data_IF_360288590069
#
_entry.id   IF_360288590069
#
_cell.length_a   1.000
_cell.length_b   1.000
_cell.length_c   1.000
_cell.angle_alpha   90.00
_cell.angle_beta   90.00
_cell.angle_gamma   90.00
#
_symmetry.space_group_name_H-M   'P 1'
#
loop_
_entity.id
_entity.type
_entity.pdbx_description
1 polymer ?
#
# COMPACT_ATOMS: atom_id res chain seq x y z
N UNK A 1 33.58 14.94 56.16
CA UNK A 1 33.63 15.75 54.54
C UNK A 1 33.11 14.20 54.08
N UNK A 2 31.94 14.41 53.58
CA UNK A 2 31.41 13.04 52.50
C UNK A 2 31.26 13.20 51.08
N UNK A 3 31.82 13.26 50.31
CA UNK A 3 31.46 13.53 48.72
C UNK A 3 30.26 12.61 48.28
N UNK A 4 29.50 14.01 47.98
CA UNK A 4 28.15 13.57 47.62
C UNK A 4 28.28 13.61 45.83
N UNK A 5 28.70 12.43 44.70
CA UNK A 5 28.84 12.44 43.64
C UNK A 5 27.40 12.41 42.72
N UNK A 6 27.04 13.23 42.54
CA UNK A 6 26.23 13.42 41.61
C UNK A 6 26.18 13.54 40.58
N UNK A 7 25.82 11.94 40.22
CA UNK A 7 25.15 11.24 39.04
C UNK A 7 24.71 11.73 38.13
N UNK A 8 24.61 12.33 37.18
CA UNK A 8 23.79 12.81 35.90
C UNK A 8 23.83 11.94 34.75
N UNK A 9 22.47 11.59 35.07
CA UNK A 9 21.80 10.15 34.34
C UNK A 9 20.91 11.47 33.27
N UNK A 10 21.83 11.64 32.46
CA UNK A 10 21.65 12.11 30.90
C UNK A 10 20.49 10.99 30.53
N UNK A 11 19.27 11.10 30.47
CA UNK A 11 18.55 10.50 29.68
C UNK A 11 18.33 11.50 27.72
N UNK A 12 19.20 10.52 27.36
CA UNK A 12 18.92 11.11 25.97
C UNK A 12 17.54 10.38 25.52
N UNK A 13 16.39 10.77 25.97
CA UNK A 13 15.08 10.96 24.58
C UNK A 13 15.43 10.95 23.52
N UNK A 14 15.74 9.48 22.84
CA UNK A 14 15.63 9.29 21.82
C UNK A 14 13.90 9.71 21.16
N UNK A 15 13.78 11.09 21.16
CA UNK A 15 12.48 11.15 19.89
C UNK A 15 12.78 10.71 18.54
N UNK A 16 11.76 9.48 19.16
CA UNK A 16 11.62 8.26 18.16
C UNK A 16 10.40 9.05 17.31
N UNK A 17 10.73 9.67 16.02
CA UNK A 17 9.64 10.29 15.06
C UNK A 17 8.81 9.34 14.90
N UNK A 18 7.41 10.29 15.38
CA UNK A 18 5.87 9.20 15.37
C UNK A 18 5.83 8.57 13.82
N UNK A 19 6.05 9.72 13.21
CA UNK A 19 6.18 9.79 11.19
C UNK A 19 6.67 8.05 11.23
N UNK A 20 7.85 7.80 11.74
CA UNK A 20 8.67 6.36 11.00
C UNK A 20 8.08 5.34 11.88
N UNK A 21 7.54 5.80 13.05
CA UNK A 21 6.68 4.64 13.98
C UNK A 21 5.80 4.10 13.01
N UNK A 22 4.65 4.67 12.79
CA UNK A 22 3.40 4.92 11.62
C UNK A 22 3.85 4.46 10.44
N UNK A 23 4.94 4.62 9.60
CA UNK A 23 5.34 3.92 8.25
C UNK A 23 5.87 2.39 8.77
N UNK A 24 6.70 2.53 9.90
CA UNK A 24 6.87 0.84 9.76
C UNK A 24 5.93 0.19 10.63
N UNK A 25 5.15 0.65 11.35
CA UNK A 25 3.64 -0.11 11.68
C UNK A 25 2.82 -1.01 10.80
N UNK A 26 2.35 0.14 9.46
CA UNK A 26 1.76 -0.57 8.07
C UNK A 26 2.88 -0.81 7.16
N UNK A 27 3.89 -1.42 7.52
CA UNK A 27 4.71 -2.26 6.49
C UNK A 27 4.85 -3.47 7.22
N UNK A 28 4.12 -4.37 7.29
CA UNK A 28 4.38 -5.55 7.10
C UNK A 28 5.46 -6.39 5.78
N UNK A 29 6.42 -6.23 5.80
CA UNK A 29 7.56 -6.57 4.57
C UNK A 29 7.28 -8.33 4.69
N UNK A 30 6.92 -8.90 3.59
CA UNK A 30 7.21 -10.44 3.41
C UNK A 30 8.32 -10.13 2.28
N UNK A 31 9.77 -10.93 2.08
CA UNK A 31 10.55 -10.75 1.61
C UNK A 31 10.05 -10.81 0.15
N UNK A 32 9.40 -11.66 -0.71
CA UNK A 32 8.87 -11.78 -1.56
C UNK A 32 7.64 -13.48 -1.56
N UNK A 33 6.11 -12.72 -2.53
CA UNK A 33 5.26 -13.87 -2.19
C UNK A 33 5.33 -14.29 -3.45
N UNK A 34 5.44 -15.65 -3.47
CA UNK A 34 5.94 -16.00 -4.79
C UNK A 34 6.45 -15.82 -5.76
N UNK A 35 7.13 -15.19 -5.79
CA UNK A 35 8.61 -14.60 -6.52
C UNK A 35 8.10 -12.73 -6.69
N UNK A 36 6.77 -12.26 -6.18
CA UNK A 36 6.46 -11.20 -6.28
C UNK A 36 7.21 -10.28 -5.32
N UNK A 37 7.91 -9.20 -5.56
CA UNK A 37 8.70 -8.51 -4.46
C UNK A 37 7.79 -7.33 -4.06
N UNK A 38 8.85 -7.35 -2.78
CA UNK A 38 7.89 -5.92 -1.94
C UNK A 38 6.31 -6.44 -1.34
N UNK A 39 5.98 -7.33 -1.57
CA UNK A 39 4.74 -8.01 -1.49
C UNK A 39 3.94 -7.57 -0.19
N UNK A 40 3.22 -6.60 0.75
CA UNK A 40 2.36 -6.15 1.53
C UNK A 40 1.43 -5.75 1.33
N UNK A 41 0.65 -6.25 2.90
CA UNK A 41 -0.69 -5.70 3.25
C UNK A 41 -0.81 -3.93 3.38
N UNK A 42 -1.46 -3.55 3.09
CA UNK A 42 -1.88 -1.79 2.86
C UNK A 42 -2.53 -1.75 4.21
N UNK A 43 -4.22 -2.31 3.11
CA UNK A 43 -5.51 -2.63 4.20
C UNK A 43 -5.46 -3.47 4.66
N UNK A 44 -6.15 -4.36 6.02
CA UNK A 44 -6.13 -5.25 6.50
C UNK A 44 -7.05 -6.53 5.45
N UNK A 45 -6.84 -7.15 4.96
CA UNK A 45 -7.89 -7.79 4.22
C UNK A 45 -8.46 -7.26 2.66
N UNK A 46 -8.28 -6.14 2.77
CA UNK A 46 -8.83 -5.30 1.36
C UNK A 46 -8.13 -5.36 0.35
N UNK A 47 -6.56 -4.81 0.65
CA UNK A 47 -5.88 -4.09 -0.27
C UNK A 47 -4.63 -4.42 0.25
N UNK A 48 -3.64 -5.50 -0.87
CA UNK A 48 -2.00 -5.51 -0.80
C UNK A 48 -1.39 -4.85 -1.92
N UNK A 49 -0.14 -4.74 -2.07
CA UNK A 49 0.64 -3.98 -3.03
C UNK A 49 2.19 -4.99 -3.09
N UNK A 50 2.48 -4.73 -4.13
CA UNK A 50 3.78 -5.81 -4.63
C UNK A 50 4.22 -5.04 -6.06
N UNK A 51 5.95 -5.68 -6.43
CA UNK A 51 6.26 -5.63 -7.44
C UNK A 51 6.04 -6.70 -8.49
N UNK A 52 6.45 -6.59 -10.09
CA UNK A 52 6.59 -7.78 -10.66
C UNK A 52 7.86 -8.74 -10.10
N UNK A 53 8.45 -9.86 -10.53
CA UNK A 53 9.33 -10.44 -10.25
C UNK A 53 10.09 -9.82 -10.66
N UNK A 54 10.48 -9.89 -12.45
CA UNK A 54 11.10 -9.77 -13.52
C UNK A 54 11.83 -7.89 -12.94
N UNK A 55 10.65 -7.32 -12.45
CA UNK A 55 10.42 -5.94 -12.08
C UNK A 55 10.54 -4.93 -13.03
N UNK A 56 10.23 -5.70 -14.31
CA UNK A 56 9.30 -4.90 -15.55
C UNK A 56 8.26 -4.86 -16.12
N UNK A 57 8.26 -6.66 -16.42
CA UNK A 57 6.85 -7.39 -16.84
C UNK A 57 5.61 -7.37 -16.12
N UNK A 58 4.13 -6.95 -16.43
CA UNK A 58 2.75 -7.68 -16.45
C UNK A 58 3.58 -9.26 -14.97
N UNK A 59 2.65 -9.48 -14.49
CA UNK A 59 2.54 -11.11 -13.17
C UNK A 59 2.38 -12.01 -14.70
N UNK A 60 3.13 -12.88 -14.44
CA UNK A 60 2.98 -13.99 -15.19
C UNK A 60 1.80 -15.16 -14.18
N UNK A 61 1.74 -16.00 -15.35
CA UNK A 61 0.45 -17.14 -15.08
C UNK A 61 0.75 -18.10 -13.30
N UNK A 62 2.02 -18.05 -13.16
CA UNK A 62 2.47 -18.46 -11.66
C UNK A 62 2.10 -18.00 -10.72
N UNK A 63 2.43 -16.44 -10.85
CA UNK A 63 2.37 -15.16 -9.90
C UNK A 63 0.49 -15.05 -9.57
N UNK A 64 0.16 -15.20 -11.07
CA UNK A 64 -1.18 -14.86 -10.84
C UNK A 64 -2.26 -15.88 -10.19
N UNK A 65 -2.00 -17.18 -10.23
CA UNK A 65 -2.12 -18.34 -9.67
C UNK A 65 -2.15 -18.67 -8.18
N UNK A 66 -0.77 -18.08 -7.56
CA UNK A 66 -0.28 -17.51 -6.21
C UNK A 66 -1.38 -16.36 -5.43
N UNK A 67 -1.20 -15.66 -6.04
CA UNK A 67 -2.40 -14.64 -5.70
C UNK A 67 -3.87 -15.00 -5.80
N UNK A 68 -4.57 -15.80 -6.35
CA UNK A 68 -5.38 -16.28 -6.82
C UNK A 68 -5.80 -17.46 -5.59
N UNK A 69 -4.92 -18.50 -5.38
CA UNK A 69 -4.77 -18.96 -4.16
C UNK A 69 -4.76 -18.84 -2.91
N UNK A 70 -4.54 -17.80 -2.83
CA UNK A 70 -4.11 -16.55 -1.50
C UNK A 70 -5.66 -15.63 -1.46
N UNK A 71 -6.67 -16.30 -2.06
CA UNK A 71 -8.16 -15.44 -1.98
C UNK A 71 -8.00 -14.06 -2.75
N UNK A 72 -7.25 -13.53 -3.44
CA UNK A 72 -7.36 -11.72 -3.75
C UNK A 72 -8.02 -12.19 -5.47
N UNK A 73 -8.86 -11.06 -5.21
CA UNK A 73 -10.11 -11.22 -6.60
C UNK A 73 -9.92 -10.33 -7.58
N UNK A 74 -9.31 -8.84 -7.41
CA UNK A 74 -8.42 -8.51 -8.15
C UNK A 74 -7.13 -7.93 -8.27
N UNK A 75 -6.30 -8.04 -9.41
CA UNK A 75 -5.40 -7.88 -9.61
C UNK A 75 -4.87 -6.40 -10.55
N UNK A 76 -4.48 -5.54 -10.29
CA UNK A 76 -3.85 -4.32 -11.17
C UNK A 76 -2.73 -3.77 -11.19
N UNK A 77 -2.29 -3.72 -12.58
CA UNK A 77 -0.86 -3.33 -13.01
C UNK A 77 -1.07 -1.69 -13.28
N UNK A 78 -0.32 -1.19 -12.55
CA UNK A 78 -0.71 0.56 -12.75
C UNK A 78 0.29 1.10 -13.65
N UNK A 79 0.39 -0.06 -14.39
CA UNK A 79 1.28 0.87 -16.34
C UNK A 79 0.50 -0.09 -17.01
N UNK A 80 0.98 0.49 -18.47
CA UNK A 80 0.27 -0.50 -19.90
C UNK A 80 1.90 -0.97 -20.69
N UNK A 81 2.63 -0.98 -20.21
CA UNK A 81 4.13 -1.48 -20.58
C UNK A 81 3.97 -3.15 -20.57
N UNK A 82 3.91 -3.41 -21.52
CA UNK A 82 4.09 -5.21 -22.03
C UNK A 82 2.85 -5.55 -21.31
N UNK A 83 1.76 -4.76 -21.05
CA UNK A 83 0.65 -5.45 -21.01
C UNK A 83 -0.94 -6.12 -21.92
N UNK A 84 -0.85 -7.25 -21.85
CA UNK A 84 -1.30 -7.94 -23.00
C UNK A 84 -3.30 -8.01 -23.00
N UNK A 85 -3.69 -6.84 -22.00
CA UNK A 85 -4.68 -7.12 -21.96
C UNK A 85 -5.38 -7.50 -21.00
N UNK A 86 -7.01 -7.60 -20.26
CA UNK A 86 -7.52 -8.20 -19.27
C UNK A 86 -7.36 -9.65 -19.59
N UNK A 87 -7.27 -10.11 -18.20
CA UNK A 87 -7.22 -11.90 -17.89
C UNK A 87 -7.98 -12.13 -16.91
N UNK A 88 -8.28 -13.52 -16.65
CA UNK A 88 -8.94 -14.30 -15.76
C UNK A 88 -7.82 -15.38 -15.30
N UNK A 89 -8.19 -15.58 -13.96
CA UNK A 89 -7.17 -16.48 -13.38
C UNK A 89 -8.17 -17.70 -12.88
N UNK A 90 -8.60 -18.98 -12.85
CA UNK A 90 -9.42 -19.88 -12.22
C UNK A 90 -8.31 -20.70 -11.13
N UNK A 91 -8.78 -20.61 -10.11
CA UNK A 91 -7.98 -21.26 -9.08
C UNK A 91 -8.90 -21.82 -7.85
N UNK A 92 -8.70 -22.86 -7.17
CA UNK A 92 -9.73 -23.32 -5.60
C UNK A 92 -10.26 -22.38 -5.24
N UNK A 93 -10.05 -21.15 -5.18
CA UNK A 93 -10.29 -20.45 -4.61
C UNK A 93 -11.79 -18.97 -5.35
N UNK A 94 -12.07 -19.69 -6.69
CA UNK A 94 -12.61 -18.69 -7.16
C UNK A 94 -11.68 -17.98 -8.56
N UNK A 95 -12.54 -17.15 -9.19
CA UNK A 95 -11.47 -16.32 -9.90
C UNK A 95 -11.01 -14.84 -9.41
N UNK A 96 -9.32 -14.45 -10.25
CA UNK A 96 -9.00 -13.75 -9.99
C UNK A 96 -9.27 -12.74 -11.27
N UNK A 97 -9.05 -11.66 -11.18
CA UNK A 97 -9.28 -10.42 -12.51
C UNK A 97 -8.03 -9.98 -12.34
N UNK A 98 -7.48 -9.89 -13.81
CA UNK A 98 -5.86 -8.94 -13.84
C UNK A 98 -5.94 -8.16 -14.59
N UNK A 99 -6.17 -6.66 -14.29
CA UNK A 99 -6.96 -5.68 -15.12
C UNK A 99 -5.45 -4.33 -15.32
N UNK A 100 -5.53 -3.35 -16.01
CA UNK A 100 -4.87 -2.58 -16.35
C UNK A 100 -5.39 -1.20 -16.03
N UNK A 101 -4.71 -0.55 -14.96
CA UNK A 101 -5.23 1.24 -14.61
C UNK A 101 -3.73 2.09 -14.32
N UNK A 102 -3.57 3.20 -15.30
CA UNK A 102 -2.99 4.25 -14.54
C UNK A 102 -2.75 4.54 -13.23
N UNK A 103 -1.83 5.08 -12.60
CA UNK A 103 -1.19 4.84 -11.14
C UNK A 103 -1.95 6.70 -10.94
N UNK A 104 -2.19 7.43 -12.08
CA UNK A 104 -2.56 8.83 -11.55
C UNK A 104 -3.57 9.12 -12.30
N UNK A 105 -4.18 10.35 -11.79
CA UNK A 105 -5.46 10.40 -12.57
C UNK A 105 -6.88 9.96 -12.38
N UNK A 106 -7.68 9.31 -13.52
CA UNK A 106 -8.89 8.96 -13.43
C UNK A 106 -8.36 7.21 -12.87
N UNK A 107 -7.11 7.15 -13.72
CA UNK A 107 -6.87 5.17 -13.04
C UNK A 107 -6.34 5.22 -11.86
N UNK A 108 -6.32 5.75 -11.35
CA UNK A 108 -5.91 6.33 -9.95
C UNK A 108 -7.18 6.25 -8.54
N UNK A 109 -8.23 7.00 -9.27
CA UNK A 109 -9.64 7.01 -8.87
C UNK A 109 -10.33 5.44 -9.11
N UNK A 110 -9.96 4.98 -10.05
CA UNK A 110 -10.78 3.52 -10.64
C UNK A 110 -10.01 2.81 -9.16
N UNK A 111 -8.41 2.55 -9.29
CA UNK A 111 -7.97 1.55 -8.28
C UNK A 111 -8.81 1.81 -7.09
N UNK A 112 -8.97 3.05 -6.41
CA UNK A 112 -9.38 3.33 -5.09
C UNK A 112 -11.05 2.71 -5.13
N UNK A 113 -11.92 3.21 -6.38
CA UNK A 113 -13.31 2.46 -6.68
C UNK A 113 -13.43 1.12 -6.63
N UNK A 114 -12.61 0.57 -7.28
CA UNK A 114 -12.14 -1.29 -7.10
C UNK A 114 -12.15 -1.19 -5.55
N UNK A 115 -10.93 -0.69 -4.71
CA UNK A 115 -11.01 -1.47 -3.57
C UNK A 115 -12.47 -1.23 -2.61
N UNK A 116 -12.95 0.04 -3.14
CA UNK A 116 -14.08 0.45 -1.87
C UNK A 116 -15.03 -0.51 -2.24
N UNK A 117 -15.50 -0.64 -3.93
CA UNK A 117 -16.70 -1.69 -4.03
C UNK A 117 -16.51 -3.02 -3.26
N UNK A 118 -15.42 -3.76 -3.66
CA UNK A 118 -14.41 -4.65 -2.74
C UNK A 118 -15.28 -5.08 -1.21
N UNK A 119 -14.66 -3.97 -0.49
CA UNK A 119 -14.81 -3.84 0.68
C UNK A 119 -16.39 -3.51 0.85
N UNK A 120 -17.52 -3.07 0.03
CA UNK A 120 -18.72 -2.51 0.38
C UNK A 120 -19.73 -4.08 -0.05
N UNK A 121 -18.92 -5.31 -1.20
CA UNK A 121 -19.40 -5.85 -1.26
C UNK A 121 -18.79 -7.06 -0.23
N UNK A 122 -17.98 -6.93 0.82
CA UNK A 122 -17.60 -7.95 1.48
C UNK A 122 -16.84 -8.88 0.14
N UNK A 123 -16.33 -8.64 -0.46
CA UNK A 123 -15.50 -9.28 -1.64
C UNK A 123 -14.12 -9.61 -1.40
N UNK A 124 -13.32 -10.58 -2.23
CA UNK A 124 -12.36 -10.74 -2.36
C UNK A 124 -11.12 -9.52 -2.47
N UNK A 125 -10.16 -9.19 -1.66
CA UNK A 125 -9.46 -7.96 -1.54
C UNK A 125 -8.66 -7.35 -3.17
N UNK A 126 -8.04 -6.76 -3.02
CA UNK A 126 -7.48 -6.11 -4.44
C UNK A 126 -6.34 -6.06 -4.25
N UNK A 127 -5.26 -6.48 -5.26
CA UNK A 127 -3.44 -6.25 -5.15
C UNK A 127 -3.50 -5.97 -6.50
N UNK A 128 -2.40 -4.39 -5.82
CA UNK A 128 -2.05 -3.18 -6.65
C UNK A 128 -0.50 -3.51 -6.84
N UNK A 129 -0.01 -3.44 -7.93
CA UNK A 129 1.34 -3.55 -8.76
C UNK A 129 2.09 -2.84 -9.75
N UNK A 130 3.14 -2.50 -9.40
CA UNK A 130 4.16 -1.75 -10.73
C UNK A 130 5.22 -2.82 -10.90
N UNK A 131 6.46 -2.26 -11.99
CA UNK A 131 7.21 -3.09 -11.89
C UNK A 131 8.49 -3.79 -10.48
N UNK A 132 8.61 -2.34 -9.25
CA UNK A 132 9.02 -2.87 -8.02
C UNK A 132 8.32 -3.14 -7.23
N UNK A 133 7.21 -2.76 -7.07
CA UNK A 133 6.42 -2.41 -6.20
C UNK A 133 6.42 -0.85 -5.08
N UNK A 134 7.69 0.02 -5.72
CA UNK A 134 7.80 1.41 -4.85
C UNK A 134 7.02 2.63 -4.97
N UNK A 135 7.44 3.01 -6.40
CA UNK A 135 6.62 4.41 -7.03
C UNK A 135 5.14 4.39 -7.16
N UNK A 136 5.03 3.87 -8.21
CA UNK A 136 3.52 3.94 -8.49
C UNK A 136 2.64 3.57 -7.51
N UNK A 137 3.17 2.03 -7.17
CA UNK A 137 2.25 1.43 -6.47
C UNK A 137 2.13 1.78 -4.93
N UNK A 138 3.75 2.55 -4.42
CA UNK A 138 3.43 3.39 -2.93
C UNK A 138 2.73 4.52 -3.37
N UNK A 139 2.74 5.26 -4.13
CA UNK A 139 1.37 6.26 -4.45
C UNK A 139 0.17 6.13 -4.48
N UNK A 140 0.08 4.88 -4.75
CA UNK A 140 -1.52 4.54 -5.21
C UNK A 140 -2.27 4.09 -3.75
N UNK A 141 -1.08 3.24 -3.26
CA UNK A 141 -0.84 2.82 -1.69
C UNK A 141 -1.35 4.10 -0.39
N UNK A 142 -0.31 4.99 -0.85
CA UNK A 142 -0.40 6.26 0.12
C UNK A 142 -2.15 7.19 0.21
N UNK A 143 -2.25 7.13 -0.96
CA UNK A 143 -3.33 7.75 -1.56
C UNK A 143 -4.23 7.07 -0.93
N UNK A 144 -4.42 5.62 -1.18
CA UNK A 144 -5.92 4.80 -0.50
C UNK A 144 -5.72 5.14 0.99
N UNK A 145 -4.82 5.18 1.50
CA UNK A 145 -4.92 5.19 3.16
C UNK A 145 -5.46 6.77 3.20
N UNK A 146 -5.64 7.65 2.47
CA UNK A 146 -5.82 9.19 2.51
C UNK A 146 -7.26 9.00 2.46
N UNK A 147 -7.97 8.51 1.90
CA UNK A 147 -9.01 8.34 1.10
C UNK A 147 -9.71 7.19 2.34
N UNK A 148 -9.57 6.38 2.59
CA UNK A 148 -10.28 5.38 3.33
C UNK A 148 -9.51 5.60 5.06
N UNK A 149 -8.98 5.63 4.96
CA UNK A 149 -8.25 5.68 6.59
C UNK A 149 -8.26 7.07 7.55
N UNK A 150 -8.31 8.26 6.75
CA UNK A 150 -8.26 9.51 7.37
C UNK A 150 -6.54 10.50 7.29
N UNK A 151 -5.94 9.16 6.76
CA UNK A 151 -4.24 9.65 7.08
C UNK A 151 -4.06 10.67 6.17
N UNK A 152 -3.02 11.36 7.32
CA UNK A 152 -2.73 13.16 6.54
C UNK A 152 -2.22 12.87 5.49
N UNK A 153 -2.07 13.63 4.59
CA UNK A 153 -1.07 13.88 3.36
C UNK A 153 0.10 13.71 3.90
N UNK A 154 1.08 14.35 4.79
CA UNK A 154 1.76 14.17 5.53
C UNK A 154 2.39 12.90 6.21
N UNK A 155 1.20 12.22 6.32
CA UNK A 155 2.14 11.13 7.00
C UNK A 155 1.91 10.03 5.44
N UNK A 156 0.44 9.82 4.74
CA UNK A 156 0.70 9.14 3.36
C UNK A 156 2.33 9.28 3.23
N UNK A 157 2.84 10.92 2.84
CA UNK A 157 4.26 10.90 2.13
C UNK A 157 5.29 10.36 2.72
N UNK A 158 5.10 10.24 3.83
CA UNK A 158 6.38 9.76 5.29
C UNK A 158 5.92 7.71 5.04
N UNK A 159 5.00 7.65 4.60
CA UNK A 159 4.33 5.75 4.66
C UNK A 159 5.07 5.42 2.97
N UNK A 160 4.94 6.65 2.00
CA UNK A 160 5.61 6.23 1.22
C UNK A 160 6.98 6.14 0.18
N UNK A 161 7.84 7.48 1.23
CA UNK A 161 9.35 7.48 1.57
C UNK A 161 9.84 6.30 2.20
N UNK A 162 9.30 5.54 3.03
CA UNK A 162 10.00 4.26 3.45
C UNK A 162 10.36 3.35 2.97
N UNK A 163 9.24 2.83 2.10
CA UNK A 163 9.83 1.99 0.98
C UNK A 163 10.77 2.41 -0.33
N UNK A 164 11.37 3.68 -0.25
CA UNK A 164 11.98 4.54 -1.43
C UNK A 164 13.16 4.60 -0.68
N UNK A 165 14.07 3.85 -1.57
CA UNK A 165 15.41 4.85 -1.51
C UNK A 165 15.16 6.37 -1.92
N UNK A 166 16.16 6.94 -0.65
CA UNK A 166 16.36 8.69 -0.54
C UNK A 166 16.70 9.08 -2.24
N UNK A 167 17.64 8.71 -3.01
CA UNK A 167 18.28 9.11 -4.61
C UNK A 167 16.63 8.52 -5.35
N UNK A 168 15.66 7.81 -4.92
CA UNK A 168 14.69 7.63 -5.56
C UNK A 168 13.31 8.30 -5.35
N UNK A 169 13.59 9.42 -4.38
CA UNK A 169 12.26 10.29 -3.71
C UNK A 169 11.64 11.27 -4.39
N UNK A 170 11.41 10.84 -6.24
CA UNK A 170 10.77 11.85 -6.92
C UNK A 170 9.92 12.97 -5.93
N UNK A 171 10.39 14.27 -6.60
CA UNK A 171 9.36 15.40 -6.27
C UNK A 171 7.66 15.57 -6.85
N UNK A 172 8.12 14.89 -7.59
CA UNK A 172 6.50 14.84 -8.57
C UNK A 172 5.83 14.05 -7.82
N UNK A 173 5.94 12.46 -7.08
CA UNK A 173 5.24 11.60 -6.95
C UNK A 173 4.75 12.04 -5.43
N UNK A 174 5.70 12.67 -4.28
CA UNK A 174 5.82 13.41 -3.55
C UNK A 174 4.28 14.62 -3.45
N UNK A 175 4.30 15.55 -4.59
CA UNK A 175 3.08 16.53 -4.56
C UNK A 175 1.96 15.85 -5.19
N UNK A 176 1.96 14.69 -5.97
CA UNK A 176 0.84 13.77 -6.37
C UNK A 176 0.31 13.32 -4.98
N UNK A 177 0.81 12.86 -3.97
CA UNK A 177 0.40 12.43 -3.30
C UNK A 177 -0.29 13.79 -2.30
N UNK A 178 0.72 14.99 -2.09
CA UNK A 178 0.41 15.98 -1.23
C UNK A 178 -0.76 16.66 -1.45
N UNK A 179 -1.20 16.34 -3.27
CA UNK A 179 -2.29 17.53 -3.45
C UNK A 179 -3.40 16.68 -3.43
N UNK A 180 -3.24 15.39 -3.02
CA UNK A 180 -4.71 14.56 -3.42
C UNK A 180 -5.81 14.83 -2.09
N UNK A 181 -6.89 14.67 -3.31
CA UNK A 181 -8.00 15.29 -1.98
C UNK A 181 -8.87 13.69 -2.41
N UNK A 182 -9.12 13.31 -0.68
CA UNK A 182 -10.36 12.10 -0.86
C UNK A 182 -11.84 12.97 -1.56
N UNK A 183 -12.46 11.66 -2.20
CA UNK A 183 -13.53 11.39 -2.72
C UNK A 183 -14.65 11.33 -1.65
N UNK A 184 -15.31 12.02 -1.60
CA UNK A 184 -16.52 12.18 -0.38
C UNK A 184 -17.27 10.85 -0.67
N UNK A 185 -17.58 10.36 -2.08
CA UNK A 185 -18.60 9.65 -2.22
C UNK A 185 -17.87 7.89 -1.75
N UNK A 186 -16.52 8.01 -1.12
CA UNK A 186 -16.05 6.44 -1.48
C UNK A 186 -15.61 6.47 -0.21
N UNK A 187 -16.22 7.04 1.25
CA UNK A 187 -16.72 7.03 2.41
C UNK A 187 -16.73 5.84 2.87
N UNK A 188 -15.59 4.95 3.48
CA UNK A 188 -16.56 4.07 4.60
C UNK A 188 -16.47 4.33 5.85
N UNK A 189 -17.48 3.35 6.34
CA UNK A 189 -18.18 3.80 7.74
C UNK A 189 -17.01 3.75 8.96
N UNK A 190 -17.31 3.76 9.94
CA UNK A 190 -16.19 3.71 11.38
C UNK A 190 -16.06 2.18 11.60
N UNK A 191 -17.02 1.65 11.56
CA UNK A 191 -16.88 -0.18 11.45
C UNK A 191 -15.98 -0.58 10.44
N UNK A 192 -16.38 -0.15 9.26
CA UNK A 192 -15.38 -0.56 8.33
C UNK A 192 -13.74 -0.09 8.08
N UNK A 193 -14.00 1.36 9.03
CA UNK A 193 -12.46 1.93 9.15
C UNK A 193 -11.37 0.73 9.85
N UNK A 194 -12.13 0.54 11.56
CA UNK A 194 -11.98 -0.25 12.09
C UNK A 194 -11.49 -1.50 11.92
N UNK A 195 -11.87 -2.15 10.51
CA UNK A 195 -12.00 -3.57 10.35
C UNK A 195 -10.95 -3.45 9.30
N UNK A 196 -10.68 -2.82 8.46
CA UNK A 196 -9.90 -2.30 7.46
C UNK A 196 -8.57 -1.21 7.28
N UNK A 197 -8.67 -0.55 8.26
CA UNK A 197 -7.52 0.93 7.59
C UNK A 197 -6.86 -0.26 9.17
N UNK A 198 -5.19 -0.10 8.99
CA UNK A 198 -4.28 -0.54 9.85
C UNK A 198 -4.03 0.23 11.46
N UNK A 199 -4.40 -0.41 12.52
CA UNK A 199 -4.07 0.50 13.61
C UNK A 199 -3.02 1.31 13.51
N UNK A 200 -3.61 2.71 13.91
CA UNK A 200 -2.61 3.74 14.54
C UNK A 200 -2.59 4.05 15.36
N UNK A 201 -1.58 3.77 16.18
CA UNK A 201 -1.69 3.51 17.64
C UNK A 201 -1.56 5.31 17.90
N UNK A 202 -2.92 6.04 18.61
CA UNK A 202 -3.14 7.50 18.51
C UNK A 202 -2.16 7.58 19.96
N UNK A 203 -0.99 8.29 19.84
CA UNK A 203 0.38 8.85 20.93
C UNK A 203 -0.67 10.40 21.01
#
# INVERSE_FOLDING_TARGET
>A
MKDLRLLLFLAILFLVNPSSLFAQEIMKTGPTFHGIRDFREVMPGALYRGGANNGHAPLNHGELSALCEDDIGTAIYLYTTGFSGPSITHCSKGDLHYIDKSWEGSGRATVHKQVYDSIKSKGKPVFIHCWYGIHATGAVAATALMQFCNVSPKQAVDYWKVGVPAKLQYPKVIQSIMSFKPNPALQLTPEERDRYCPRFNAN
#
